data_IF_348324725271
#
_entry.id   IF_348324725271
#
_cell.length_a   1.000
_cell.length_b   1.000
_cell.length_c   1.000
_cell.angle_alpha   90.00
_cell.angle_beta   90.00
_cell.angle_gamma   90.00
#
_symmetry.space_group_name_H-M   'P 1'
#
loop_
_entity.id
_entity.type
_entity.pdbx_description
1 polymer ?
#
# COMPACT_ATOMS: atom_id res chain seq x y z
N UNK A 1 37.28 -33.34 -0.76
CA UNK A 1 36.91 -33.57 -2.34
C UNK A 1 36.70 -34.65 -2.74
N UNK A 2 35.30 -34.44 -3.45
CA UNK A 2 34.80 -36.08 -3.67
C UNK A 2 35.46 -36.14 -4.83
N UNK A 3 35.53 -37.72 -5.28
CA UNK A 3 36.36 -38.50 -6.07
C UNK A 3 36.27 -37.74 -7.52
N UNK A 4 36.71 -37.59 -8.40
CA UNK A 4 36.25 -37.32 -9.99
C UNK A 4 35.45 -38.47 -10.49
N UNK A 5 34.45 -37.89 -11.16
CA UNK A 5 33.80 -38.40 -11.82
C UNK A 5 33.81 -39.87 -13.04
N UNK A 6 33.96 -40.65 -13.19
CA UNK A 6 34.47 -41.93 -13.73
C UNK A 6 34.02 -41.55 -15.69
N UNK A 7 33.35 -40.60 -15.44
CA UNK A 7 32.25 -40.20 -17.10
C UNK A 7 31.82 -38.73 -17.16
N UNK A 8 31.90 -38.17 -18.28
CA UNK A 8 31.78 -36.82 -18.37
C UNK A 8 30.65 -36.04 -17.86
N UNK A 9 30.10 -35.42 -17.15
CA UNK A 9 28.68 -35.26 -16.62
C UNK A 9 27.75 -34.40 -17.31
N UNK A 10 28.47 -33.99 -18.60
CA UNK A 10 27.36 -33.57 -20.25
C UNK A 10 27.08 -34.37 -20.77
N UNK A 11 28.17 -35.59 -21.24
CA UNK A 11 27.90 -36.35 -22.15
C UNK A 11 28.02 -38.42 -22.05
N UNK A 12 28.15 -38.15 -20.67
CA UNK A 12 28.17 -39.38 -20.50
C UNK A 12 29.35 -40.37 -20.91
N UNK A 13 30.46 -39.79 -21.97
CA UNK A 13 32.12 -39.98 -22.23
C UNK A 13 32.80 -40.52 -20.94
N UNK A 14 33.37 -41.60 -20.91
CA UNK A 14 34.03 -42.14 -20.47
C UNK A 14 35.80 -41.07 -19.99
N UNK A 15 35.72 -40.75 -18.50
CA UNK A 15 36.64 -39.72 -18.69
C UNK A 15 38.29 -40.30 -18.67
N UNK A 16 38.85 -39.45 -20.18
CA UNK A 16 40.15 -39.33 -20.42
C UNK A 16 41.38 -38.92 -19.44
N UNK A 17 42.49 -38.59 -19.40
CA UNK A 17 43.56 -37.84 -18.73
C UNK A 17 43.73 -36.91 -19.26
N UNK A 18 43.03 -35.38 -18.63
CA UNK A 18 42.58 -34.53 -19.32
C UNK A 18 41.58 -33.31 -18.61
N UNK A 19 42.03 -32.12 -19.06
CA UNK A 19 40.86 -31.30 -18.44
C UNK A 19 39.81 -30.87 -19.50
N UNK A 20 39.77 -31.39 -20.53
CA UNK A 20 38.23 -31.62 -21.25
C UNK A 20 38.24 -32.56 -21.73
N UNK A 21 36.96 -33.10 -22.08
CA UNK A 21 36.24 -33.93 -22.51
C UNK A 21 36.16 -34.11 -24.32
N UNK A 22 36.87 -34.94 -24.70
CA UNK A 22 37.29 -35.39 -25.84
C UNK A 22 35.75 -35.32 -26.96
N UNK A 23 34.78 -36.08 -26.55
CA UNK A 23 33.62 -36.38 -27.05
C UNK A 23 32.85 -34.62 -27.21
N UNK A 24 32.80 -34.52 -26.15
CA UNK A 24 32.29 -32.63 -26.09
C UNK A 24 32.93 -31.38 -25.98
N UNK A 25 33.99 -31.52 -25.73
CA UNK A 25 34.40 -30.07 -25.73
C UNK A 25 34.49 -29.65 -23.62
N UNK A 26 33.70 -30.35 -23.02
CA UNK A 26 33.88 -29.20 -21.84
C UNK A 26 34.71 -29.45 -20.97
N UNK A 27 34.68 -28.84 -20.21
CA UNK A 27 36.21 -28.62 -19.34
C UNK A 27 35.54 -29.41 -17.76
N UNK A 28 36.08 -30.76 -17.74
CA UNK A 28 35.60 -31.66 -16.26
C UNK A 28 35.14 -30.47 -15.19
N UNK A 29 36.27 -29.70 -15.02
CA UNK A 29 35.72 -29.19 -13.43
C UNK A 29 34.33 -28.35 -13.40
N UNK A 30 34.46 -27.43 -14.79
CA UNK A 30 33.37 -26.79 -14.56
C UNK A 30 32.16 -27.13 -14.90
N UNK A 31 32.14 -28.52 -15.65
CA UNK A 31 30.85 -29.39 -15.45
C UNK A 31 30.74 -29.94 -14.25
N UNK A 32 31.04 -30.94 -13.64
CA UNK A 32 31.50 -31.36 -12.49
C UNK A 32 30.63 -29.92 -11.39
N UNK A 33 31.40 -28.74 -11.31
CA UNK A 33 30.53 -27.57 -10.41
C UNK A 33 29.21 -27.27 -10.59
N UNK A 34 28.92 -27.62 -12.19
CA UNK A 34 27.75 -27.05 -12.37
C UNK A 34 26.73 -28.28 -11.99
N UNK A 35 27.25 -29.66 -12.43
CA UNK A 35 26.36 -31.08 -11.67
C UNK A 35 25.99 -31.03 -10.59
N UNK A 36 27.03 -30.35 -9.61
CA UNK A 36 27.16 -30.56 -8.16
C UNK A 36 25.46 -29.25 -7.65
N UNK A 37 25.70 -28.25 -8.43
CA UNK A 37 25.06 -27.05 -8.26
C UNK A 37 23.57 -27.26 -8.39
N UNK A 38 23.63 -28.14 -9.30
CA UNK A 38 21.75 -28.52 -9.52
C UNK A 38 21.16 -29.50 -8.55
N UNK A 39 22.20 -30.68 -7.88
CA UNK A 39 22.44 -31.43 -6.84
C UNK A 39 21.74 -31.12 -5.88
N UNK A 40 22.72 -30.03 -5.37
CA UNK A 40 22.08 -29.31 -3.93
C UNK A 40 20.77 -28.31 -4.48
N UNK A 41 20.64 -27.80 -5.29
CA UNK A 41 19.49 -26.99 -5.67
C UNK A 41 18.04 -27.86 -5.54
N UNK A 42 18.43 -29.12 -6.10
CA UNK A 42 17.44 -30.51 -6.10
C UNK A 42 17.16 -31.00 -4.52
N UNK A 43 18.16 -30.89 -3.78
CA UNK A 43 18.14 -31.17 -2.06
C UNK A 43 17.34 -30.43 -1.13
N UNK A 44 17.98 -28.81 -1.66
CA UNK A 44 16.88 -27.54 -0.91
C UNK A 44 15.72 -27.65 -1.62
N UNK A 45 15.30 -28.19 -2.98
CA UNK A 45 13.90 -28.29 -3.41
C UNK A 45 13.08 -28.99 -2.43
N UNK A 46 13.40 -30.29 -2.10
CA UNK A 46 13.30 -31.25 -1.63
C UNK A 46 12.70 -30.70 0.00
N UNK A 47 13.72 -30.40 0.45
CA UNK A 47 13.81 -29.79 2.01
C UNK A 47 12.77 -29.31 1.69
N UNK A 48 12.70 -27.95 1.29
CA UNK A 48 11.54 -27.42 1.12
C UNK A 48 10.45 -27.65 0.83
N UNK A 49 10.12 -28.35 0.38
CA UNK A 49 8.79 -29.24 -0.25
C UNK A 49 8.67 -30.16 0.95
N UNK A 50 9.13 -30.99 1.67
CA UNK A 50 9.08 -31.38 2.69
C UNK A 50 8.29 -31.01 3.81
N UNK A 51 9.21 -29.66 4.27
CA UNK A 51 8.12 -28.61 5.50
C UNK A 51 6.88 -27.64 4.96
N UNK A 52 6.81 -27.85 3.86
CA UNK A 52 5.55 -27.35 3.55
C UNK A 52 4.69 -28.64 3.93
N UNK A 53 4.85 -30.06 3.27
CA UNK A 53 3.67 -31.32 3.65
C UNK A 53 3.38 -31.55 5.32
N UNK A 54 4.91 -31.15 5.80
CA UNK A 54 4.70 -31.51 7.00
C UNK A 54 4.24 -30.17 7.70
N UNK A 55 3.54 -28.98 7.36
CA UNK A 55 3.02 -27.87 7.80
C UNK A 55 1.57 -28.17 7.16
N UNK A 56 1.42 -28.35 6.13
CA UNK A 56 -0.27 -29.03 5.69
C UNK A 56 -0.64 -30.08 6.78
N UNK A 57 -0.24 -31.54 7.40
CA UNK A 57 -0.22 -31.95 7.82
C UNK A 57 -0.25 -31.71 9.42
N UNK A 58 0.16 -30.75 9.90
CA UNK A 58 -0.29 -30.03 11.34
C UNK A 58 -1.38 -29.25 10.85
N UNK A 59 -2.05 -28.53 10.36
CA UNK A 59 -3.45 -28.28 10.07
C UNK A 59 -4.04 -29.04 9.95
N UNK A 60 -4.14 -30.02 9.35
CA UNK A 60 -4.84 -30.92 9.23
C UNK A 60 -5.61 -31.59 10.38
N UNK A 61 -4.26 -32.22 11.11
CA UNK A 61 -4.42 -32.42 12.65
C UNK A 61 -4.29 -31.74 13.47
N UNK A 62 -4.55 -30.52 13.21
CA UNK A 62 -5.44 -29.59 14.24
C UNK A 62 -6.71 -29.52 13.77
N UNK A 63 -6.96 -29.40 12.55
CA UNK A 63 -8.83 -29.73 12.28
C UNK A 63 -9.49 -30.51 12.72
N UNK A 64 -8.59 -31.74 12.60
CA UNK A 64 -9.48 -33.00 13.21
C UNK A 64 -9.37 -33.02 14.60
N UNK A 65 -8.61 -32.51 15.41
CA UNK A 65 -8.24 -32.74 16.68
C UNK A 65 -9.45 -31.10 17.65
N UNK A 66 -9.93 -29.95 16.61
CA UNK A 66 -10.88 -29.61 16.99
C UNK A 66 -12.15 -30.09 16.43
N UNK A 67 -12.46 -30.28 15.29
CA UNK A 67 -13.46 -31.10 15.09
C UNK A 67 -14.03 -32.53 16.06
N UNK A 68 -12.75 -33.10 16.61
CA UNK A 68 -13.01 -34.22 17.71
C UNK A 68 -13.50 -33.60 18.91
N UNK A 69 -12.77 -32.21 19.32
CA UNK A 69 -13.15 -31.73 20.46
C UNK A 69 -14.69 -30.42 20.55
N UNK A 70 -14.86 -30.80 19.24
CA UNK A 70 -15.93 -29.63 19.19
C UNK A 70 -17.20 -31.03 19.86
N UNK A 71 -17.32 -29.92 21.33
CA UNK A 71 -18.34 -30.67 22.40
C UNK A 71 -19.47 -30.40 21.87
N UNK A 72 -20.43 -31.46 22.57
CA UNK A 72 -21.79 -31.88 21.66
C UNK A 72 -22.40 -30.31 22.32
N UNK A 73 -23.17 -29.71 21.45
CA UNK A 73 -23.68 -28.24 21.80
C UNK A 73 -24.51 -28.40 23.00
N UNK A 74 -24.05 -28.34 24.00
CA UNK A 74 -24.98 -28.39 25.45
C UNK A 74 -25.45 -27.23 25.60
N UNK A 75 -26.82 -26.78 24.68
CA UNK A 75 -27.85 -25.84 24.65
C UNK A 75 -28.05 -26.05 25.96
N UNK A 76 -28.18 -25.14 26.99
CA UNK A 76 -28.13 -25.37 28.75
C UNK A 76 -30.22 -25.43 28.13
N UNK A 77 -30.43 -26.34 29.08
CA UNK A 77 -31.92 -26.18 29.21
C UNK A 77 -32.70 -25.18 29.72
N UNK A 78 -31.94 -24.38 30.39
CA UNK A 78 -32.31 -23.12 30.84
C UNK A 78 -32.71 -22.00 29.45
N UNK A 79 -32.10 -21.94 28.28
CA UNK A 79 -32.44 -21.60 27.01
C UNK A 79 -33.86 -21.76 26.59
N UNK A 80 -34.24 -22.70 26.53
CA UNK A 80 -35.96 -23.52 26.19
C UNK A 80 -36.65 -22.83 27.28
N UNK A 81 -36.73 -22.32 28.59
CA UNK A 81 -37.48 -21.67 29.32
C UNK A 81 -37.82 -20.26 29.86
N UNK A 82 -37.04 -19.52 28.65
CA UNK A 82 -37.00 -18.42 28.69
C UNK A 82 -38.21 -17.78 27.99
N UNK A 83 -39.43 -17.57 28.81
CA UNK A 83 -40.38 -16.96 28.37
C UNK A 83 -39.97 -15.87 26.88
N UNK A 84 -40.88 -15.88 25.64
CA UNK A 84 -40.60 -15.22 24.64
C UNK A 84 -40.23 -13.43 25.53
N UNK A 85 -39.11 -13.14 25.42
CA UNK A 85 -39.22 -11.48 25.67
C UNK A 85 -39.55 -10.91 24.34
N UNK A 86 -41.04 -10.53 24.64
CA UNK A 86 -41.97 -9.72 24.09
C UNK A 86 -40.75 -7.84 24.44
N UNK A 87 -39.85 -8.37 23.41
CA UNK A 87 -39.23 -7.02 23.97
C UNK A 87 -40.39 -5.65 23.93
N UNK A 88 -40.53 -4.86 24.78
CA UNK A 88 -41.69 -3.59 24.99
C UNK A 88 -40.69 -3.18 23.51
N UNK A 89 -42.13 -2.57 22.70
CA UNK A 89 -41.72 -1.71 21.37
C UNK A 89 -41.47 -0.25 22.08
N UNK A 90 -40.55 -0.31 22.79
CA UNK A 90 -39.29 1.16 22.96
C UNK A 90 -39.09 1.38 21.74
N UNK A 91 -39.84 2.06 20.82
CA UNK A 91 -39.65 3.26 20.01
C UNK A 91 -38.42 4.47 20.44
N UNK A 92 -37.29 3.57 19.62
CA UNK A 92 -35.86 4.04 19.50
C UNK A 92 -35.88 5.19 18.33
N UNK A 93 -36.77 5.52 18.37
CA UNK A 93 -36.76 7.08 17.30
C UNK A 93 -35.84 8.16 17.56
N UNK A 94 -35.98 8.19 18.66
CA UNK A 94 -34.84 9.70 19.21
C UNK A 94 -33.15 8.75 19.09
N UNK A 95 -32.99 7.44 19.36
CA UNK A 95 -31.08 7.65 19.18
C UNK A 95 -31.21 7.18 17.81
N UNK A 96 -31.58 6.86 16.87
CA UNK A 96 -31.19 6.88 15.61
C UNK A 96 -31.00 7.96 15.06
N UNK A 97 -32.14 9.31 15.48
CA UNK A 97 -31.84 10.83 14.66
C UNK A 97 -30.71 11.41 15.80
N UNK A 98 -30.37 11.20 17.00
CA UNK A 98 -29.45 11.52 17.82
C UNK A 98 -27.89 10.94 17.12
N UNK A 99 -28.13 9.49 16.49
CA UNK A 99 -26.64 8.78 16.67
C UNK A 99 -26.23 9.86 14.74
N UNK A 100 -27.35 9.82 14.07
CA UNK A 100 -27.59 10.58 12.76
C UNK A 100 -26.32 12.10 13.40
N UNK A 101 -27.15 12.72 13.77
CA UNK A 101 -26.80 13.94 14.15
C UNK A 101 -25.31 13.98 14.37
N UNK A 102 -24.83 12.92 15.63
CA UNK A 102 -23.35 12.43 15.92
C UNK A 102 -22.63 12.39 14.12
N UNK A 103 -22.61 11.69 13.80
CA UNK A 103 -22.36 11.50 12.57
C UNK A 103 -21.92 12.46 11.57
N UNK A 104 -23.22 13.57 11.39
CA UNK A 104 -23.07 14.60 10.90
C UNK A 104 -21.91 15.23 11.28
N UNK A 105 -22.18 15.39 12.62
CA UNK A 105 -21.03 16.64 13.43
C UNK A 105 -19.11 16.16 13.04
N UNK A 106 -19.62 14.68 13.25
CA UNK A 106 -18.04 14.13 12.90
C UNK A 106 -17.37 14.37 11.38
N UNK A 107 -18.31 13.88 10.46
CA UNK A 107 -18.20 14.65 9.36
C UNK A 107 -17.33 16.08 8.50
N UNK A 108 -18.36 16.62 9.99
CA UNK A 108 -17.63 17.90 9.70
C UNK A 108 -16.60 18.50 10.29
N UNK A 109 -15.88 17.68 11.43
CA UNK A 109 -15.22 18.09 12.69
C UNK A 109 -13.67 17.36 12.66
N UNK A 110 -14.09 16.08 11.97
CA UNK A 110 -12.64 15.44 12.07
C UNK A 110 -11.90 15.49 11.07
N UNK A 111 -12.11 16.08 9.15
CA UNK A 111 -10.68 16.10 8.79
C UNK A 111 -10.50 17.55 8.85
N UNK A 112 -10.97 18.75 9.11
CA UNK A 112 -9.90 19.89 9.98
C UNK A 112 -9.30 19.71 11.08
N UNK A 113 -9.85 18.66 11.83
CA UNK A 113 -9.17 18.77 13.12
C UNK A 113 -7.83 17.80 13.07
N UNK A 114 -8.07 16.39 12.67
CA UNK A 114 -6.94 15.81 12.10
C UNK A 114 -5.96 16.63 11.64
N UNK A 115 -6.19 17.24 10.43
CA UNK A 115 -5.29 18.03 9.36
C UNK A 115 -4.38 19.44 10.69
N UNK A 116 -5.31 19.60 11.63
CA UNK A 116 -4.83 20.88 11.72
C UNK A 116 -4.09 19.75 13.52
N UNK A 117 -3.81 18.73 14.05
CA UNK A 117 -3.27 18.26 14.58
C UNK A 117 -2.42 17.92 14.41
N UNK A 118 -1.88 17.29 13.06
CA UNK A 118 -1.27 16.90 12.19
C UNK A 118 -0.31 18.11 11.87
N UNK A 119 -0.75 18.67 11.29
CA UNK A 119 0.64 20.40 11.27
C UNK A 119 0.74 20.64 12.84
N UNK A 120 0.44 20.40 13.96
CA UNK A 120 1.17 20.77 14.92
C UNK A 120 1.93 19.68 15.49
N UNK A 121 1.84 18.53 14.89
CA UNK A 121 2.50 17.07 15.17
C UNK A 121 3.74 17.31 13.87
N UNK A 122 3.81 17.64 13.14
CA UNK A 122 5.19 17.87 12.21
C UNK A 122 6.09 18.94 12.46
N UNK A 123 5.12 20.05 12.94
CA UNK A 123 6.12 21.25 13.85
C UNK A 123 6.67 21.28 14.91
N UNK A 124 6.26 19.77 15.57
CA UNK A 124 6.99 19.53 16.95
C UNK A 124 8.16 18.57 17.00
N UNK A 125 9.49 18.64 17.13
CA UNK A 125 10.58 17.77 16.35
C UNK A 125 10.56 16.63 17.40
N UNK A 126 9.78 16.34 18.03
CA UNK A 126 9.96 14.90 18.92
C UNK A 126 8.80 14.36 18.49
N UNK A 127 7.51 15.06 18.37
CA UNK A 127 6.39 13.99 17.55
C UNK A 127 6.53 13.84 16.11
N UNK A 128 7.09 14.78 15.32
CA UNK A 128 7.35 14.27 14.08
C UNK A 128 8.30 13.41 13.60
N UNK A 129 9.52 13.26 14.63
CA UNK A 129 10.36 12.08 14.57
C UNK A 129 9.80 10.95 14.90
N UNK A 130 8.40 10.97 15.47
CA UNK A 130 7.77 9.49 15.95
C UNK A 130 7.05 9.50 14.72
N UNK A 131 6.19 10.56 14.56
CA UNK A 131 5.20 10.51 13.27
C UNK A 131 5.83 9.71 12.05
N UNK A 132 7.16 9.93 11.57
CA UNK A 132 7.63 9.66 10.83
C UNK A 132 8.04 8.27 10.60
N UNK A 133 9.16 7.59 11.91
CA UNK A 133 8.57 6.19 12.16
C UNK A 133 8.03 5.56 11.25
N UNK A 134 6.66 6.07 12.32
CA UNK A 134 5.38 4.51 12.28
C UNK A 134 4.49 5.58 11.03
N UNK A 135 4.14 6.15 11.08
CA UNK A 135 3.14 6.65 10.02
C UNK A 135 3.59 7.47 8.84
N UNK A 136 4.46 8.27 8.62
CA UNK A 136 5.02 8.93 7.31
C UNK A 136 5.54 7.81 6.14
N UNK A 137 6.51 7.54 6.88
CA UNK A 137 8.17 6.45 6.14
C UNK A 137 7.23 5.50 5.47
N UNK A 138 6.03 4.44 6.10
CA UNK A 138 5.71 3.65 5.33
C UNK A 138 5.16 3.62 3.75
N UNK A 139 4.17 5.09 4.07
CA UNK A 139 3.28 5.55 3.50
C UNK A 139 4.18 6.71 2.33
N UNK A 140 5.50 6.94 2.56
CA UNK A 140 6.34 7.74 1.98
C UNK A 140 6.82 6.71 0.42
N UNK A 141 7.57 5.31 1.27
CA UNK A 141 7.96 4.15 0.79
C UNK A 141 7.07 3.33 -0.28
N UNK A 142 5.56 3.60 0.38
CA UNK A 142 4.58 2.87 -0.48
C UNK A 142 4.02 3.75 -2.07
N UNK A 143 4.50 5.64 -1.71
CA UNK A 143 4.48 6.17 -2.62
C UNK A 143 5.27 6.06 -3.73
N UNK A 144 6.75 5.57 -3.49
CA UNK A 144 7.97 5.07 -4.28
C UNK A 144 7.27 3.92 -4.99
N UNK A 145 6.62 2.88 -3.98
CA UNK A 145 6.36 1.37 -4.47
C UNK A 145 4.82 1.83 -6.10
N UNK A 146 3.88 2.62 -5.60
CA UNK A 146 2.53 2.78 -6.57
C UNK A 146 3.11 3.38 -7.70
N UNK A 147 4.04 4.34 -7.62
CA UNK A 147 4.43 5.33 -8.34
C UNK A 147 5.65 4.90 -9.46
N UNK A 148 6.58 3.58 -9.27
CA UNK A 148 6.75 2.68 -9.77
C UNK A 148 5.98 1.39 -10.71
N UNK A 149 5.47 0.74 -10.09
CA UNK A 149 4.27 -0.31 -10.52
C UNK A 149 3.35 0.48 -11.71
N UNK A 150 2.88 1.87 -11.66
CA UNK A 150 2.24 2.63 -12.74
C UNK A 150 3.33 2.96 -13.71
N UNK A 151 4.82 2.80 -13.47
CA UNK A 151 5.65 3.15 -14.73
C UNK A 151 5.94 1.71 -15.12
N UNK A 152 5.73 0.53 -14.84
CA UNK A 152 5.58 -0.76 -15.25
C UNK A 152 7.18 -1.42 -14.50
N UNK A 153 7.27 -0.85 -13.61
CA UNK A 153 8.52 -1.63 -12.49
C UNK A 153 8.22 -2.53 -11.57
N UNK A 154 8.73 -3.50 -11.01
CA UNK A 154 8.47 -4.46 -9.82
C UNK A 154 9.12 -3.44 -8.77
N UNK A 155 7.94 -3.32 -7.80
CA UNK A 155 8.75 -2.22 -5.90
C UNK A 155 8.32 -3.80 -5.29
N UNK A 156 8.87 -3.38 -4.14
CA UNK A 156 8.33 -4.05 -2.97
C UNK A 156 8.35 -2.71 -1.91
N UNK A 157 7.64 -1.97 -0.99
CA UNK A 157 7.47 -0.69 -0.53
C UNK A 157 8.46 -2.03 1.07
N UNK A 158 9.03 -1.09 2.02
CA UNK A 158 9.30 -1.62 2.93
C UNK A 158 9.00 -0.97 4.38
N UNK A 159 9.21 -0.62 5.40
CA UNK A 159 9.04 0.43 6.45
C UNK A 159 10.08 1.54 6.16
N UNK A 160 11.35 1.57 5.48
CA UNK A 160 12.03 2.39 5.20
C UNK A 160 12.83 2.49 4.18
N UNK A 161 12.57 1.73 3.13
CA UNK A 161 12.93 1.62 1.31
C UNK A 161 12.35 0.92 0.74
N UNK A 162 12.51 1.05 -0.08
CA UNK A 162 11.51 0.86 -1.55
C UNK A 162 12.44 0.00 -2.46
N UNK A 163 11.85 -1.25 -2.50
CA UNK A 163 13.30 -2.14 -3.34
C UNK A 163 12.85 -2.27 -4.91
N UNK A 164 13.23 -1.32 -5.77
CA UNK A 164 13.01 -1.18 -7.34
C UNK A 164 13.57 -1.90 -8.06
N UNK A 165 13.26 -2.83 -8.67
CA UNK A 165 13.48 -3.52 -10.10
C UNK A 165 14.39 -2.70 -11.39
N UNK A 166 15.75 -2.91 -11.82
CA UNK A 166 16.20 -1.78 -12.70
C UNK A 166 15.54 -1.47 -13.92
N UNK A 167 15.21 -3.07 -14.70
CA UNK A 167 14.28 -3.23 -15.76
C UNK A 167 12.88 -3.23 -15.09
N UNK A 168 11.73 -2.66 -16.31
CA UNK A 168 10.45 -2.47 -16.41
C UNK A 168 10.29 -4.23 -16.35
N UNK A 169 8.73 -4.78 -15.50
CA UNK A 169 8.36 -5.71 -15.35
C UNK A 169 7.08 -5.89 -16.19
N UNK A 170 6.97 -6.70 -17.40
CA UNK A 170 5.79 -7.04 -18.44
C UNK A 170 4.80 -7.50 -17.89
N UNK A 171 5.22 -8.08 -16.38
CA UNK A 171 4.03 -9.11 -15.52
C UNK A 171 3.41 -8.12 -15.02
N UNK A 172 4.46 -6.88 -14.49
CA UNK A 172 3.86 -5.72 -13.47
C UNK A 172 2.61 -5.08 -14.13
N UNK A 173 3.01 -4.60 -15.40
CA UNK A 173 2.01 -3.97 -16.62
C UNK A 173 1.05 -4.02 -16.51
N UNK A 174 0.72 -5.78 -17.16
CA UNK A 174 -0.16 -6.38 -17.08
C UNK A 174 -0.93 -6.56 -16.27
N UNK A 175 -0.32 -7.25 -14.61
CA UNK A 175 -1.24 -6.91 -13.31
C UNK A 175 -2.07 -5.99 -12.94
N UNK A 176 -1.44 -4.55 -13.08
CA UNK A 176 -2.08 -3.16 -12.72
C UNK A 176 -3.28 -3.01 -13.73
N UNK A 177 -2.82 -3.04 -14.79
CA UNK A 177 -3.74 -2.70 -16.17
C UNK A 177 -4.92 -3.92 -15.72
N UNK A 178 -4.45 -5.35 -15.26
CA UNK A 178 -5.60 -6.17 -15.48
C UNK A 178 -5.85 -5.37 -13.77
N UNK A 179 -5.76 -5.11 -13.01
CA UNK A 179 -6.57 -4.96 -12.23
C UNK A 179 -7.81 -3.46 -12.28
N UNK A 180 -6.83 -2.48 -12.71
CA UNK A 180 -7.64 -1.23 -12.83
C UNK A 180 -8.76 -1.78 -14.05
N UNK A 181 -8.22 -2.42 -14.80
CA UNK A 181 -9.71 -3.35 -15.88
C UNK A 181 -10.96 -3.99 -15.60
N UNK A 182 -10.31 -4.46 -14.70
CA UNK A 182 -11.26 -5.10 -13.86
C UNK A 182 -12.05 -4.42 -13.04
N UNK A 183 -11.65 -3.23 -12.35
CA UNK A 183 -12.18 -1.82 -12.05
C UNK A 183 -13.33 -1.12 -12.58
N UNK A 184 -12.54 -1.02 -13.95
CA UNK A 184 -13.41 -0.26 -14.83
C UNK A 184 -14.81 -1.02 -15.37
N UNK A 185 -14.28 -2.37 -15.35
CA UNK A 185 -15.63 -3.51 -15.78
C UNK A 185 -16.13 -3.74 -14.78
N UNK A 186 -16.06 -4.08 -13.28
CA UNK A 186 -16.91 -3.92 -12.24
C UNK A 186 -17.71 -2.67 -11.91
N UNK A 187 -17.35 -1.16 -12.43
CA UNK A 187 -17.99 -0.25 -12.26
C UNK A 187 -19.15 -0.27 -13.44
N UNK A 188 -18.81 -0.38 -14.65
CA UNK A 188 -19.82 -0.71 -15.78
C UNK A 188 -20.75 -1.62 -15.67
N UNK A 189 -20.51 -2.85 -15.00
CA UNK A 189 -21.55 -3.89 -14.74
C UNK A 189 -22.54 -3.45 -13.61
N UNK A 190 -21.83 -2.81 -12.71
CA UNK A 190 -22.30 -2.31 -11.25
C UNK A 190 -23.23 -1.11 -11.71
N UNK A 191 -22.76 -0.51 -13.23
CA UNK A 191 -23.65 0.92 -13.33
C UNK A 191 -23.10 2.25 -12.36
N UNK A 192 -21.69 1.81 -11.76
CA UNK A 192 -21.06 2.93 -11.27
C UNK A 192 -20.07 4.11 -11.81
N UNK A 193 -20.51 4.76 -12.25
CA UNK A 193 -20.01 5.45 -13.25
C UNK A 193 -18.44 6.16 -12.51
N UNK A 194 -18.29 6.90 -11.28
CA UNK A 194 -17.61 7.08 -10.53
C UNK A 194 -16.38 5.98 -10.83
N UNK A 195 -16.36 4.53 -10.40
CA UNK A 195 -15.45 3.30 -10.70
C UNK A 195 -14.65 3.29 -11.81
N UNK A 196 -15.93 3.43 -12.72
CA UNK A 196 -15.39 3.09 -14.38
C UNK A 196 -14.61 4.66 -14.43
N UNK A 197 -14.95 5.79 -14.25
CA UNK A 197 -14.21 6.65 -14.82
C UNK A 197 -12.65 7.01 -13.67
N UNK A 198 -12.76 6.52 -12.04
CA UNK A 198 -11.39 6.56 -11.76
C UNK A 198 -10.35 5.46 -12.51
N UNK A 199 -10.85 4.13 -12.31
CA UNK A 199 -10.45 3.17 -13.02
C UNK A 199 -10.15 3.33 -14.56
N UNK A 200 -10.58 4.15 -15.63
CA UNK A 200 -10.10 4.74 -16.72
C UNK A 200 -8.86 5.61 -16.64
N UNK A 201 -8.77 6.80 -15.66
CA UNK A 201 -7.63 7.57 -15.58
C UNK A 201 -7.01 7.28 -15.16
N UNK A 202 -6.83 6.27 -14.27
CA UNK A 202 -5.59 5.60 -13.64
C UNK A 202 -5.03 4.42 -14.89
N UNK A 203 -5.53 3.83 -15.71
CA UNK A 203 -5.11 2.96 -16.64
C UNK A 203 -4.60 3.73 -17.97
N UNK A 204 -5.23 5.37 -17.93
CA UNK A 204 -4.28 6.08 -19.00
C UNK A 204 -3.07 6.84 -18.08
N UNK A 205 -3.03 7.09 -16.99
CA UNK A 205 -1.93 7.15 -16.49
C UNK A 205 -1.03 6.12 -16.25
N UNK A 206 -1.28 4.92 -16.23
CA UNK A 206 -0.72 3.62 -16.20
C UNK A 206 0.17 3.31 -17.49
N UNK A 207 -0.88 3.91 -18.56
CA UNK A 207 -0.13 3.73 -20.02
C UNK A 207 0.65 4.61 -20.30
N UNK A 208 0.60 6.29 -19.70
CA UNK A 208 1.44 7.13 -20.30
C UNK A 208 2.97 6.80 -19.25
N UNK A 209 2.18 6.07 -18.22
CA UNK A 209 4.26 6.08 -17.10
C UNK A 209 4.58 4.76 -17.79
N UNK A 210 4.19 3.89 -18.66
CA UNK A 210 4.64 2.39 -19.37
C UNK A 210 5.00 3.03 -20.83
N UNK A 211 4.16 3.84 -21.44
CA UNK A 211 4.57 3.22 -23.07
C UNK A 211 4.82 4.75 -23.28
N UNK A 212 4.80 5.92 -22.33
CA UNK A 212 5.53 6.93 -22.89
C UNK A 212 6.36 7.76 -22.46
N UNK A 213 6.80 6.89 -21.39
CA UNK A 213 8.19 7.69 -20.42
C UNK A 213 9.15 6.71 -20.97
N UNK A 214 10.60 6.95 -21.22
CA UNK A 214 11.28 6.65 -20.94
C UNK A 214 12.09 6.00 -19.70
N UNK A 215 12.62 4.57 -19.75
CA UNK A 215 13.18 4.25 -18.43
C UNK A 215 13.83 5.04 -17.41
N UNK A 216 14.71 6.18 -17.59
CA UNK A 216 15.35 7.22 -16.82
C UNK A 216 14.11 8.29 -16.42
N UNK A 217 12.84 8.58 -17.35
CA UNK A 217 12.18 9.49 -16.81
C UNK A 217 10.75 8.76 -15.81
N UNK A 218 10.42 7.85 -16.15
CA UNK A 218 9.97 6.73 -14.79
C UNK A 218 10.59 6.33 -13.81
N UNK A 219 12.01 6.30 -13.70
CA UNK A 219 12.74 6.14 -12.48
C UNK A 219 12.88 7.84 -11.79
N UNK A 220 12.87 8.79 -12.18
CA UNK A 220 12.51 10.02 -11.79
C UNK A 220 11.18 10.37 -11.63
N UNK A 221 10.20 9.61 -12.35
CA UNK A 221 8.78 9.74 -11.28
C UNK A 221 8.11 9.28 -10.27
N UNK A 222 8.90 7.88 -10.23
CA UNK A 222 8.83 6.93 -8.64
C UNK A 222 9.68 7.58 -8.01
N UNK A 223 10.76 8.54 -8.08
CA UNK A 223 11.82 8.90 -7.35
C UNK A 223 10.94 10.13 -6.75
N UNK A 224 10.16 11.21 -7.69
CA UNK A 224 9.11 12.20 -6.77
C UNK A 224 7.95 11.43 -6.24
N UNK A 225 7.98 10.69 -6.05
CA UNK A 225 6.33 9.16 -6.27
C UNK A 225 6.86 8.90 -4.44
N UNK A 226 7.45 9.45 -4.13
CA UNK A 226 7.99 9.13 -2.52
C UNK A 226 7.31 10.33 -1.62
N UNK A 227 7.55 11.25 -1.68
CA UNK A 227 7.27 12.53 -1.22
C UNK A 227 5.38 12.83 -1.43
N UNK A 228 5.23 12.83 -2.93
CA UNK A 228 4.20 12.93 -3.76
C UNK A 228 2.83 12.11 -3.32
N UNK A 229 3.58 11.12 -3.86
CA UNK A 229 2.90 9.75 -2.74
C UNK A 229 1.91 9.76 -1.81
N UNK A 230 2.79 10.18 -1.19
CA UNK A 230 2.61 9.73 0.33
C UNK A 230 1.57 11.54 0.86
N UNK A 231 1.61 12.63 -0.03
CA UNK A 231 0.63 13.79 -0.09
C UNK A 231 -0.98 12.48 -0.03
N UNK A 232 -0.60 12.21 -1.72
CA UNK A 232 -1.76 11.78 -2.45
C UNK A 232 -2.81 10.74 -2.04
N UNK A 233 -2.09 9.55 -1.03
CA UNK A 233 -1.91 8.48 -0.79
C UNK A 233 -3.01 8.63 1.02
N UNK A 234 -1.91 9.83 1.50
CA UNK A 234 -2.42 10.52 2.68
C UNK A 234 -3.96 11.05 2.85
N UNK A 235 -4.26 11.75 1.53
CA UNK A 235 -5.53 12.41 1.21
C UNK A 235 -6.61 11.37 1.00
N UNK A 236 -6.09 10.28 -0.02
CA UNK A 236 -7.39 8.69 -0.31
C UNK A 236 -7.40 8.44 1.07
N UNK A 237 -6.70 7.99 1.69
CA UNK A 237 -6.41 7.78 3.64
C UNK A 237 -7.77 8.47 3.86
N UNK A 238 -7.56 9.99 3.95
CA UNK A 238 -9.17 10.37 4.65
C UNK A 238 -9.94 10.55 3.99
N UNK A 239 -10.19 10.49 2.66
CA UNK A 239 -11.43 10.26 2.00
C UNK A 239 -12.28 8.61 2.26
N UNK A 240 -11.33 8.05 3.10
CA UNK A 240 -12.60 6.37 3.91
C UNK A 240 -13.52 7.06 4.90
N UNK A 241 -12.93 8.26 5.45
CA UNK A 241 -14.24 8.39 6.41
C UNK A 241 -15.74 9.23 6.29
N UNK A 242 -15.43 9.55 4.82
CA UNK A 242 -16.96 9.42 4.31
C UNK A 242 -17.39 7.89 3.69
N UNK A 243 -17.01 6.99 3.50
CA UNK A 243 -17.91 6.01 3.15
C UNK A 243 -19.29 5.98 3.57
N UNK A 244 -19.90 4.86 2.79
CA UNK A 244 -21.41 4.50 3.22
C UNK A 244 -21.55 4.04 4.69
N UNK A 245 -22.12 4.03 5.43
CA UNK A 245 -23.18 3.41 6.58
C UNK A 245 -23.00 1.99 6.54
N UNK A 246 -22.61 1.58 5.40
CA UNK A 246 -22.81 0.48 5.40
C UNK A 246 -21.78 -0.48 4.92
N UNK A 247 -20.99 0.43 5.21
CA UNK A 247 -19.52 0.21 4.01
C UNK A 247 -18.37 -0.82 5.42
N UNK A 248 -17.42 -1.39 5.50
CA UNK A 248 -16.67 -2.85 6.19
C UNK A 248 -16.14 -1.30 6.75
N UNK A 249 -15.41 -0.65 6.43
CA UNK A 249 -14.48 0.44 6.86
C UNK A 249 -15.02 1.72 8.18
N UNK A 250 -16.35 1.61 7.77
CA UNK A 250 -17.24 2.32 8.64
C UNK A 250 -17.96 1.48 9.58
N UNK A 251 -18.32 0.11 9.74
CA UNK A 251 -18.69 -0.76 10.59
C UNK A 251 -18.02 -1.14 11.16
N UNK A 252 -16.39 -1.09 10.96
CA UNK A 252 -15.05 -1.45 12.06
C UNK A 252 -14.35 -0.54 12.56
N UNK A 253 -14.87 0.45 11.99
CA UNK A 253 -13.91 1.90 12.58
C UNK A 253 -12.65 1.89 12.11
N UNK A 254 -12.15 1.44 11.08
CA UNK A 254 -11.04 1.05 10.54
C UNK A 254 -10.78 2.72 9.54
N UNK A 255 -11.51 3.08 9.43
CA UNK A 255 -11.56 4.84 8.80
C UNK A 255 -10.71 5.99 10.20
N UNK A 256 -10.62 5.67 11.13
CA UNK A 256 -10.14 6.33 12.17
C UNK A 256 -8.68 6.00 12.20
N UNK A 257 -8.00 4.94 11.81
CA UNK A 257 -7.00 4.79 12.03
C UNK A 257 -6.33 5.34 10.20
N UNK A 258 -6.75 5.43 9.46
CA UNK A 258 -7.06 5.49 8.33
C UNK A 258 -7.13 7.50 8.30
N UNK A 259 -7.76 8.26 8.46
CA UNK A 259 -7.63 9.36 9.03
C UNK A 259 -6.16 9.99 9.72
N UNK A 260 -6.25 9.73 11.13
CA UNK A 260 -4.72 9.60 11.84
C UNK A 260 -3.51 9.34 10.53
N UNK A 261 -3.32 8.31 10.24
CA UNK A 261 -2.16 7.74 9.32
C UNK A 261 -2.54 8.57 7.52
N UNK A 262 -3.50 9.30 7.20
CA UNK A 262 -3.32 9.98 6.08
C UNK A 262 -3.26 11.47 6.38
N UNK A 263 -3.75 12.24 7.76
CA UNK A 263 -3.41 13.65 8.05
C UNK A 263 -1.75 13.60 7.67
N UNK A 264 -1.57 12.40 8.95
CA UNK A 264 0.30 12.20 9.35
C UNK A 264 1.07 12.66 8.03
N UNK A 265 0.86 11.92 6.83
CA UNK A 265 1.26 11.39 5.69
C UNK A 265 1.20 12.82 4.85
N UNK A 266 0.14 13.09 4.60
CA UNK A 266 -0.05 14.27 3.70
C UNK A 266 0.40 15.65 4.17
N UNK A 267 0.26 16.08 5.97
CA UNK A 267 0.77 17.05 5.92
C UNK A 267 2.89 17.03 6.58
N UNK A 268 3.46 15.88 6.87
CA UNK A 268 3.91 15.85 7.02
C UNK A 268 5.17 16.11 5.24
N UNK A 269 4.36 15.69 4.27
CA UNK A 269 4.94 16.20 3.19
C UNK A 269 4.56 17.55 2.33
N UNK A 270 3.34 17.95 2.89
CA UNK A 270 2.54 19.65 2.34
C UNK A 270 4.20 20.31 3.41
N UNK A 271 3.79 20.19 4.58
CA UNK A 271 4.54 21.49 5.56
C UNK A 271 5.72 21.37 5.01
N UNK A 272 6.47 20.66 4.50
CA UNK A 272 8.09 20.22 4.10
C UNK A 272 8.33 20.92 3.08
N UNK A 273 7.00 21.12 1.91
CA UNK A 273 7.79 21.67 0.64
C UNK A 273 6.85 22.89 0.47
N UNK A 274 5.99 22.98 1.63
CA UNK A 274 5.21 24.36 1.18
C UNK A 274 6.77 25.73 2.35
N UNK A 275 6.78 24.89 3.37
CA UNK A 275 8.06 25.64 4.19
C UNK A 275 9.34 26.05 3.34
N UNK A 276 9.33 24.91 2.46
CA UNK A 276 10.52 25.07 1.56
C UNK A 276 10.77 26.67 0.72
N UNK A 277 9.53 27.06 -0.10
CA UNK A 277 9.25 28.24 -0.55
C UNK A 277 9.79 29.49 0.19
N UNK A 278 10.07 29.43 1.37
CA UNK A 278 10.79 30.70 1.73
C UNK A 278 11.64 30.29 2.77
N UNK A 279 12.13 28.81 2.53
CA UNK A 279 13.35 28.65 3.72
C UNK A 279 13.87 27.38 3.11
N UNK A 280 14.86 27.57 1.93
CA UNK A 280 14.79 26.16 0.91
C UNK A 280 15.75 25.30 2.19
N UNK A 281 16.83 25.48 3.05
CA UNK A 281 17.55 24.82 3.78
C UNK A 281 16.86 23.43 4.71
N UNK A 282 14.92 23.75 4.33
CA UNK A 282 14.20 22.68 5.41
C UNK A 282 14.29 21.36 4.29
N UNK A 283 14.82 21.53 3.20
CA UNK A 283 14.57 20.50 2.21
C UNK A 283 15.99 19.29 2.55
N UNK A 284 15.74 17.98 2.95
CA UNK A 284 16.55 17.16 2.85
C UNK A 284 17.49 16.83 2.06
N UNK A 285 18.31 17.81 1.74
CA UNK A 285 19.20 17.26 0.89
C UNK A 285 20.71 16.37 1.39
N UNK A 286 21.20 15.53 0.85
CA UNK A 286 22.26 14.83 0.97
C UNK A 286 22.35 13.53 0.92
N UNK A 287 23.02 12.63 1.71
CA UNK A 287 23.38 11.01 1.60
C UNK A 287 22.37 10.72 3.01
N UNK A 288 21.40 9.64 2.90
CA UNK A 288 21.25 9.19 3.64
C UNK A 288 21.77 8.01 4.41
N UNK A 289 22.20 7.35 5.53
CA UNK A 289 22.98 6.25 5.75
C UNK A 289 22.09 5.06 5.17
N UNK A 290 22.68 4.07 4.20
CA UNK A 290 22.53 3.23 4.23
C UNK A 290 21.38 2.91 2.76
N UNK A 291 21.16 4.43 2.34
CA UNK A 291 19.78 4.05 1.45
C UNK A 291 20.66 5.66 -0.05
N UNK A 292 21.52 5.97 0.01
CA UNK A 292 22.53 6.51 -0.49
C UNK A 292 21.37 8.01 -1.11
N UNK A 293 21.70 9.08 -1.91
CA UNK A 293 21.40 10.08 -2.03
C UNK A 293 19.54 10.00 -1.65
N UNK A 294 19.02 10.75 -0.89
CA UNK A 294 18.03 11.61 -0.81
C UNK A 294 17.40 11.70 -2.18
N UNK A 295 15.89 11.52 -1.69
CA UNK A 295 14.87 11.98 -3.30
C UNK A 295 14.82 13.67 -3.78
N UNK A 296 15.14 14.23 -2.67
CA UNK A 296 15.35 15.52 -3.32
C UNK A 296 16.46 15.79 -4.22
N UNK A 297 17.78 15.11 -3.61
CA UNK A 297 19.12 15.32 -3.94
C UNK A 297 18.98 14.17 -5.21
N UNK A 298 18.66 12.99 -5.53
CA UNK A 298 18.47 12.54 -6.51
C UNK A 298 18.01 13.48 -7.80
N UNK A 299 16.53 14.11 -7.86
CA UNK A 299 15.64 15.03 -8.62
C UNK A 299 16.88 16.12 -9.02
N UNK A 300 17.67 16.61 -8.07
CA UNK A 300 18.50 17.83 -8.53
C UNK A 300 19.48 17.29 -9.18
N UNK A 301 20.40 16.40 -8.12
CA UNK A 301 22.01 15.93 -8.82
C UNK A 301 21.82 15.26 -10.02
N UNK A 302 20.78 13.94 -9.92
CA UNK A 302 20.94 13.41 -11.00
C UNK A 302 20.11 13.36 -12.24
N UNK A 303 19.00 14.07 -11.84
CA UNK A 303 17.89 14.24 -12.54
C UNK A 303 17.82 15.45 -13.93
N UNK A 304 18.63 16.35 -12.34
CA UNK A 304 18.59 17.86 -13.24
C UNK A 304 17.98 18.59 -13.35
N UNK A 305 16.86 19.04 -12.14
CA UNK A 305 15.64 19.57 -11.99
C UNK A 305 16.24 20.41 -10.79
N UNK A 306 15.53 21.95 -11.58
CA UNK A 306 15.46 23.39 -10.21
C UNK A 306 15.61 22.82 -9.19
N UNK A 307 16.00 23.32 -8.36
CA UNK A 307 15.34 23.13 -6.88
C UNK A 307 13.80 23.56 -7.17
N UNK A 308 13.48 25.17 -7.56
CA UNK A 308 12.51 25.86 -7.59
C UNK A 308 10.92 24.99 -8.12
N UNK A 309 11.45 24.39 -9.32
CA UNK A 309 10.90 23.04 -9.65
C UNK A 309 10.56 22.04 -8.92
N UNK A 310 11.17 21.57 -8.44
CA UNK A 310 11.27 20.36 -6.92
C UNK A 310 10.07 20.70 -6.49
N UNK A 311 9.83 22.10 -5.93
CA UNK A 311 9.38 22.73 -4.64
C UNK A 311 7.48 23.60 -5.40
N UNK A 312 8.04 23.91 -6.59
CA UNK A 312 6.55 24.46 -7.57
C UNK A 312 5.52 22.81 -7.48
N UNK A 313 6.41 21.80 -7.81
CA UNK A 313 5.79 20.34 -8.29
C UNK A 313 5.09 19.97 -6.98
N UNK A 314 5.84 19.73 -6.10
CA UNK A 314 5.34 19.34 -4.69
C UNK A 314 4.17 19.89 -4.03
N UNK A 315 4.48 21.42 -4.24
CA UNK A 315 3.28 22.07 -3.60
C UNK A 315 2.07 21.87 -4.46
N UNK A 316 2.20 22.26 -5.68
CA UNK A 316 0.68 21.82 -6.44
C UNK A 316 0.27 20.36 -6.36
N UNK A 317 1.27 19.51 -6.13
CA UNK A 317 0.20 18.06 -5.62
C UNK A 317 -0.53 18.26 -4.59
N UNK A 318 0.50 18.59 -3.31
CA UNK A 318 -0.23 18.96 -1.90
C UNK A 318 -1.63 20.02 -2.07
N UNK A 319 -1.67 21.18 -2.82
CA UNK A 319 -2.73 21.57 -2.90
C UNK A 319 -3.52 21.26 -4.16
N UNK A 320 -3.26 20.70 -4.82
CA UNK A 320 -4.31 20.14 -5.57
C UNK A 320 -5.36 18.69 -4.55
N UNK A 321 -4.64 18.05 -3.95
CA UNK A 321 -4.98 17.20 -2.83
C UNK A 321 -5.94 18.20 -1.87
N UNK A 322 -5.56 19.01 -1.52
CA UNK A 322 -6.28 19.49 -0.68
C UNK A 322 -7.98 20.16 -1.53
N UNK A 323 -7.69 20.97 -2.46
CA UNK A 323 -8.79 21.04 -3.49
C UNK A 323 -9.50 20.38 -3.61
N UNK A 324 -9.26 18.84 -3.82
CA UNK A 324 -10.30 17.62 -4.12
C UNK A 324 -10.34 17.08 -2.59
N UNK A 325 -9.32 17.44 -1.89
CA UNK A 325 -10.31 16.92 -0.15
C UNK A 325 -11.54 18.24 0.21
N UNK A 326 -11.06 19.65 0.16
CA UNK A 326 -11.90 20.52 0.21
C UNK A 326 -13.66 20.25 -0.79
N UNK A 327 -13.26 19.67 -1.85
CA UNK A 327 -14.61 19.62 -2.53
C UNK A 327 -15.55 18.46 -1.84
N UNK A 328 -14.67 17.27 -1.67
CA UNK A 328 -15.78 16.26 -0.69
C UNK A 328 -16.49 16.46 0.42
N UNK A 329 -15.73 17.23 1.38
CA UNK A 329 -15.22 18.06 2.54
C UNK A 329 -17.30 19.01 2.43
N UNK A 330 -16.64 19.88 1.86
CA UNK A 330 -18.17 20.36 1.08
C UNK A 330 -19.47 20.20 0.37
N UNK A 331 -19.10 19.28 -0.75
CA UNK A 331 -19.96 17.99 -1.13
C UNK A 331 -20.54 17.34 1.09
N UNK A 332 -19.87 17.03 1.34
CA UNK A 332 -20.62 16.35 2.91
C UNK A 332 -21.06 17.35 3.52
N UNK A 333 -21.01 18.31 3.65
CA UNK A 333 -21.31 19.67 4.62
C UNK A 333 -22.76 20.05 3.38
N UNK A 334 -22.88 19.91 2.28
CA UNK A 334 -24.26 20.20 1.34
C UNK A 334 -25.34 18.90 2.13
N UNK A 335 -24.58 17.76 1.93
CA UNK A 335 -25.43 16.47 2.15
C UNK A 335 -25.86 16.70 3.63
N UNK A 336 -25.39 16.84 4.47
CA UNK A 336 -25.65 16.94 6.19
C UNK A 336 -26.13 18.09 6.63
N UNK A 337 -26.28 19.57 5.84
CA UNK A 337 -26.91 20.52 5.99
C UNK A 337 -28.48 20.77 6.91
N UNK A 338 -29.50 19.83 6.25
CA UNK A 338 -30.47 19.29 6.48
C UNK A 338 -30.82 18.86 7.93
N UNK A 339 -29.94 18.12 8.05
CA UNK A 339 -29.82 17.25 9.43
C UNK A 339 -29.11 18.07 10.43
N UNK A 340 -28.01 18.57 10.06
CA UNK A 340 -27.81 19.60 11.18
C UNK A 340 -28.97 20.59 11.57
N UNK A 341 -29.29 21.35 10.70
CA UNK A 341 -30.68 22.31 10.58
C UNK A 341 -31.86 22.04 11.67
N UNK A 342 -32.25 20.63 11.44
CA UNK A 342 -33.41 19.83 12.24
C UNK A 342 -33.04 19.65 13.90
N UNK A 343 -31.75 19.68 13.90
CA UNK A 343 -31.53 19.11 15.39
C UNK A 343 -31.73 20.57 16.15
N UNK A 344 -31.67 21.39 15.46
CA UNK A 344 -31.46 22.96 16.18
C UNK A 344 -33.14 23.06 17.06
N UNK A 345 -34.14 22.76 16.49
CA UNK A 345 -35.71 23.29 16.73
C UNK A 345 -36.18 22.65 17.99
N UNK A 346 -35.41 21.16 18.36
CA UNK A 346 -36.24 20.77 19.86
C UNK A 346 -35.33 21.16 20.82
N UNK A 347 -34.54 21.87 20.78
CA UNK A 347 -34.23 22.10 22.32
C UNK A 347 -34.36 23.72 22.75
N UNK A 348 -35.41 24.33 22.81
CA UNK A 348 -36.36 25.68 23.34
C UNK A 348 -37.32 25.29 23.98
#
# INVERSE_FOLDING_TARGET
>A
MSPPSASCPRCGALRVEGPECPACGVIYLRAEARAAARQAGERQLAERNAVLHQAEDQRLALREALEAHAAPTFVPPLVEAMPERVSPDLTFDDSDAAEETFEAKLRVCVLPTALFIAWLAVRSPGFHALSRIFLTMPVHELGHAVSAWFCGFSATPSLWVTSVSDERSPFMVVLVAGLLGTLVHQGWKRRRWAWMAVGTVLLAVQAVGTLALDPEQARMMFTFGGDAGKMVLGAALMTTFYVPPDHYLRKHALRWGFVVIGAAAFMDGFELWWAARTDVDRIPFGLIEGVGLSDASRLVETYGWNVSRVIHRYVMVGVSCLVALGALYLGALWRVRDALRGGGAGAA
#
